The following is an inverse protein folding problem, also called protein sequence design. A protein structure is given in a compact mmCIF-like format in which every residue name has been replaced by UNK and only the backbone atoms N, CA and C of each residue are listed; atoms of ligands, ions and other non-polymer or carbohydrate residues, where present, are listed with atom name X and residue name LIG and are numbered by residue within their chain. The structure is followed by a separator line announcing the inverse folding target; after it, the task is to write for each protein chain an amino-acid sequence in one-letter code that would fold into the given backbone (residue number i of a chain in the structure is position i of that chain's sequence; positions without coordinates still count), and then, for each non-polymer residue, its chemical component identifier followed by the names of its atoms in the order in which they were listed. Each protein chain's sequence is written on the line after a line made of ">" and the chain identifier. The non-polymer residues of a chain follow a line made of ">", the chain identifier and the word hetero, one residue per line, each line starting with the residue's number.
data_IF_647646211087
#
_entry.id   IF_647646211087
#
_cell.length_a   1.000
_cell.length_b   1.000
_cell.length_c   1.000
_cell.angle_alpha   90.00
_cell.angle_beta   90.00
_cell.angle_gamma   90.00
#
_symmetry.space_group_name_H-M   'P 1'
#
loop_
_entity.id
_entity.type
_entity.pdbx_description
1 polymer ?
#
# COMPACT_ATOMS: atom_id res chain seq x y z
N UNK A 1 -26.53 -7.57 9.73
CA UNK A 1 -25.23 -6.96 8.76
C UNK A 1 -26.44 -6.59 7.38
N UNK A 2 -26.22 -5.48 7.12
CA UNK A 2 -26.84 -5.40 5.65
C UNK A 2 -26.08 -5.63 4.35
N UNK A 3 -25.63 -6.35 3.76
CA UNK A 3 -24.62 -6.48 2.30
C UNK A 3 -26.09 -5.62 1.27
N UNK A 4 -25.17 -4.66 1.10
CA UNK A 4 -25.33 -4.10 0.40
C UNK A 4 -24.74 -3.79 -1.18
N UNK A 5 -24.57 -4.41 -1.86
CA UNK A 5 -24.61 -5.04 -3.15
C UNK A 5 -24.46 -3.64 -3.99
N UNK A 6 -23.60 -2.49 -3.53
CA UNK A 6 -23.41 -1.08 -3.96
C UNK A 6 -22.16 -1.02 -4.65
N UNK A 7 -22.12 -0.96 -6.05
CA UNK A 7 -20.64 -0.74 -6.74
C UNK A 7 -20.26 1.18 -6.14
N UNK A 8 -19.74 1.20 -5.42
CA UNK A 8 -19.49 3.01 -4.53
C UNK A 8 -18.33 3.34 -5.59
N UNK A 9 -17.61 2.03 -6.41
CA UNK A 9 -16.22 2.46 -6.74
C UNK A 9 -15.90 2.72 -8.47
N UNK A 10 -17.10 2.87 -9.27
CA UNK A 10 -16.95 3.20 -10.26
C UNK A 10 -16.34 4.49 -10.91
N UNK A 11 -15.45 5.13 -9.81
CA UNK A 11 -15.07 6.48 -10.56
C UNK A 11 -13.65 5.99 -10.04
N UNK A 12 -12.93 5.47 -9.66
CA UNK A 12 -11.23 5.05 -9.28
C UNK A 12 -10.60 4.64 -10.55
N UNK A 13 -9.45 5.08 -10.83
CA UNK A 13 -8.78 4.90 -12.37
C UNK A 13 -7.57 3.88 -11.61
N UNK A 14 -7.54 3.38 -10.76
CA UNK A 14 -6.70 1.99 -9.82
C UNK A 14 -7.06 0.87 -10.17
N UNK A 15 -8.59 0.84 -10.29
CA UNK A 15 -9.22 -0.60 -10.81
C UNK A 15 -9.52 -0.84 -11.89
N UNK A 16 -9.90 0.09 -12.67
CA UNK A 16 -9.51 0.48 -14.19
C UNK A 16 -8.53 -0.27 -15.33
N UNK A 17 -7.39 -0.23 -14.47
CA UNK A 17 -5.65 -0.57 -14.64
C UNK A 17 -5.66 -2.04 -15.00
N UNK A 18 -6.57 -2.83 -13.93
CA UNK A 18 -6.14 -4.06 -14.01
C UNK A 18 -7.18 -4.93 -15.19
N UNK A 19 -8.38 -4.03 -15.89
CA UNK A 19 -9.14 -4.53 -17.05
C UNK A 19 -9.29 -3.90 -18.27
N UNK A 20 -8.56 -4.67 -18.91
CA UNK A 20 -8.23 -5.01 -20.67
C UNK A 20 -6.94 -4.51 -21.34
N UNK A 21 -5.84 -5.07 -21.29
CA UNK A 21 -5.37 -4.77 -22.89
C UNK A 21 -5.67 -6.47 -23.50
N UNK A 22 -6.20 -6.76 -24.43
CA UNK A 22 -5.74 -7.98 -25.41
C UNK A 22 -4.97 -7.69 -25.41
N UNK A 23 -3.67 -8.32 -25.49
CA UNK A 23 -2.43 -8.47 -25.76
C UNK A 23 -3.00 -10.18 -26.64
N UNK A 24 -2.78 -10.24 -27.79
CA UNK A 24 -2.46 -11.34 -28.96
C UNK A 24 -1.02 -11.86 -29.06
N UNK A 25 -1.13 -13.18 -28.09
CA UNK A 25 -0.14 -13.86 -28.03
C UNK A 25 0.48 -14.34 -29.48
N UNK A 26 1.48 -14.24 -30.04
CA UNK A 26 2.12 -14.80 -31.14
C UNK A 26 2.53 -16.20 -30.32
N UNK A 27 2.65 -16.97 -31.46
CA UNK A 27 2.96 -18.60 -30.95
C UNK A 27 4.15 -18.51 -30.35
N UNK A 28 4.66 -19.88 -29.74
CA UNK A 28 6.15 -19.64 -28.96
C UNK A 28 7.35 -20.16 -30.35
N UNK A 29 8.29 -19.21 -30.90
CA UNK A 29 9.33 -19.43 -31.34
C UNK A 29 10.32 -19.06 -30.67
N UNK A 30 11.32 -19.64 -30.19
CA UNK A 30 13.07 -19.33 -29.83
C UNK A 30 13.22 -18.14 -29.00
N UNK A 31 13.23 -18.47 -27.57
CA UNK A 31 13.67 -18.31 -26.76
C UNK A 31 15.12 -16.79 -26.71
N UNK A 32 14.83 -15.55 -26.71
CA UNK A 32 15.30 -14.34 -26.27
C UNK A 32 15.74 -13.95 -25.29
N UNK A 33 17.09 -13.88 -24.73
CA UNK A 33 16.94 -13.41 -23.30
C UNK A 33 17.01 -11.95 -23.07
N UNK A 34 15.44 -12.10 -22.05
CA UNK A 34 15.50 -10.35 -21.83
C UNK A 34 16.67 -9.64 -21.34
N UNK A 35 17.06 -8.77 -22.21
CA UNK A 35 18.39 -7.83 -21.96
C UNK A 35 18.45 -7.60 -20.97
N UNK A 36 19.63 -7.53 -20.22
CA UNK A 36 19.99 -6.99 -18.80
C UNK A 36 20.17 -5.60 -18.55
N UNK A 37 19.57 -4.78 -19.73
CA UNK A 37 20.16 -2.95 -20.20
C UNK A 37 19.08 -2.38 -19.58
N UNK A 38 17.40 -2.81 -19.71
CA UNK A 38 16.51 -1.72 -19.29
C UNK A 38 16.44 -1.76 -17.77
N UNK A 39 16.59 -2.67 -17.23
CA UNK A 39 16.21 -2.95 -15.65
C UNK A 39 17.91 -1.99 -15.41
N UNK A 40 18.52 -1.95 -15.80
CA UNK A 40 20.01 -1.40 -15.29
C UNK A 40 19.58 0.52 -16.12
N UNK A 41 19.23 0.58 -16.85
CA UNK A 41 18.93 2.16 -16.90
C UNK A 41 17.51 2.93 -15.41
N UNK A 42 16.70 1.76 -15.47
CA UNK A 42 15.96 2.09 -14.81
C UNK A 42 16.85 2.34 -13.22
N UNK A 43 17.61 0.90 -12.86
CA UNK A 43 18.13 1.49 -11.59
C UNK A 43 19.43 2.35 -11.89
N UNK A 44 20.29 2.62 -13.13
CA UNK A 44 21.33 4.18 -13.09
C UNK A 44 20.43 5.08 -12.30
N UNK A 45 18.87 5.52 -13.18
CA UNK A 45 18.42 6.55 -12.66
C UNK A 45 18.11 6.61 -11.21
N UNK A 46 17.78 5.69 -10.61
CA UNK A 46 17.01 5.21 -9.18
C UNK A 46 18.30 5.66 -8.53
N UNK A 47 19.60 5.53 -9.13
CA UNK A 47 20.90 5.59 -8.18
C UNK A 47 21.27 7.22 -8.40
N UNK A 48 20.82 7.73 -9.41
CA UNK A 48 21.10 9.32 -9.68
C UNK A 48 20.21 9.95 -9.18
N UNK A 49 19.05 9.45 -9.07
CA UNK A 49 18.06 10.33 -8.20
C UNK A 49 18.29 9.82 -6.85
N UNK A 50 19.49 8.83 -5.95
CA UNK A 50 19.56 8.61 -4.65
C UNK A 50 21.49 9.65 -4.54
N UNK A 51 21.94 9.49 -5.39
CA UNK A 51 23.08 10.40 -4.94
C UNK A 51 23.07 11.39 -5.29
N UNK A 52 22.08 12.19 -5.76
CA UNK A 52 21.87 13.90 -5.65
C UNK A 52 21.95 14.28 -4.57
N UNK A 53 23.60 15.45 -4.91
CA UNK A 53 24.12 16.27 -3.55
C UNK A 53 25.45 16.17 -3.26
N UNK A 54 25.93 15.00 -4.54
CA UNK A 54 27.92 14.61 -4.73
C UNK A 54 28.08 15.40 -5.91
N UNK A 55 29.46 15.94 -5.92
CA UNK A 55 29.94 16.51 -7.50
C UNK A 55 30.47 15.38 -8.34
N UNK A 56 30.46 13.58 -7.61
CA UNK A 56 30.49 12.67 -8.20
C UNK A 56 29.04 12.12 -9.07
N UNK A 57 28.10 12.57 -8.26
CA UNK A 57 26.79 12.50 -8.98
C UNK A 57 26.85 13.56 -10.31
N UNK A 58 27.03 14.77 -9.95
CA UNK A 58 26.88 15.65 -11.36
C UNK A 58 27.74 15.50 -12.51
N UNK A 59 29.45 14.51 -12.10
CA UNK A 59 30.03 14.35 -12.99
C UNK A 59 29.14 12.70 -13.81
N UNK A 60 28.87 12.25 -12.93
CA UNK A 60 28.10 10.90 -13.82
C UNK A 60 27.04 11.00 -14.46
N UNK A 61 26.36 12.03 -14.10
CA UNK A 61 24.70 12.59 -15.06
C UNK A 61 25.13 13.04 -16.35
N UNK A 62 26.42 13.81 -15.96
CA UNK A 62 26.84 15.30 -17.01
C UNK A 62 27.30 14.05 -17.86
N UNK A 63 28.46 12.90 -17.66
CA UNK A 63 28.67 11.40 -18.64
C UNK A 63 27.88 10.83 -19.47
N UNK A 64 26.59 10.40 -18.75
CA UNK A 64 25.73 9.35 -19.15
C UNK A 64 24.34 10.16 -20.19
N UNK A 65 24.11 11.09 -19.71
CA UNK A 65 23.13 11.94 -20.74
C UNK A 65 24.08 12.49 -22.06
N UNK A 66 25.86 11.78 -22.23
CA UNK A 66 25.83 12.44 -23.21
C UNK A 66 26.02 10.94 -24.59
N UNK A 67 25.80 10.06 -23.71
CA UNK A 67 26.00 8.44 -24.58
C UNK A 67 25.08 7.19 -24.38
N UNK A 68 24.25 7.58 -24.75
CA UNK A 68 23.27 6.34 -25.71
C UNK A 68 22.11 6.73 -26.82
N UNK A 69 22.26 6.01 -28.11
CA UNK A 69 21.23 5.48 -28.79
C UNK A 69 19.61 5.01 -28.14
N UNK A 70 19.21 5.58 -27.58
CA UNK A 70 18.01 5.21 -26.89
C UNK A 70 16.78 5.75 -27.10
N UNK A 71 16.46 6.58 -28.70
CA UNK A 71 15.52 7.28 -28.96
C UNK A 71 13.67 6.76 -28.69
N UNK A 72 14.17 5.52 -28.60
CA UNK A 72 12.45 4.99 -29.26
C UNK A 72 11.92 3.91 -28.14
N UNK A 73 12.50 3.88 -26.86
CA UNK A 73 11.68 2.85 -25.87
C UNK A 73 11.09 3.53 -24.66
N UNK A 74 12.39 5.00 -24.53
CA UNK A 74 12.00 5.76 -23.03
C UNK A 74 11.25 6.68 -23.12
N UNK A 75 10.56 7.45 -23.98
CA UNK A 75 9.81 8.80 -24.18
C UNK A 75 8.92 8.32 -23.45
N UNK A 76 7.87 7.39 -23.82
CA UNK A 76 6.40 7.04 -22.69
C UNK A 76 6.73 6.50 -21.41
N UNK A 77 7.32 6.11 -21.11
CA UNK A 77 7.54 5.59 -19.56
C UNK A 77 8.36 6.54 -18.62
N UNK A 78 8.95 7.61 -19.41
CA UNK A 78 9.44 8.50 -18.54
C UNK A 78 8.67 9.80 -18.82
N UNK A 79 7.91 10.00 -19.85
CA UNK A 79 6.81 10.81 -19.79
C UNK A 79 5.55 10.20 -18.55
N UNK A 80 5.27 9.29 -18.20
CA UNK A 80 4.57 8.94 -17.22
C UNK A 80 5.04 8.94 -16.04
N UNK A 81 6.53 8.94 -15.93
CA UNK A 81 6.81 9.06 -14.64
C UNK A 81 7.61 10.66 -14.07
N UNK A 82 7.75 11.69 -15.20
CA UNK A 82 8.00 12.76 -15.07
C UNK A 82 6.99 13.85 -14.54
N UNK A 83 5.78 13.39 -15.57
CA UNK A 83 4.68 14.38 -14.76
C UNK A 83 4.26 14.09 -13.20
N UNK A 84 4.64 12.43 -12.75
CA UNK A 84 4.35 12.25 -11.54
C UNK A 84 5.16 13.25 -10.35
N UNK A 85 6.55 13.47 -11.00
CA UNK A 85 7.10 14.55 -10.37
C UNK A 85 6.52 15.65 -9.59
N UNK A 86 5.32 16.40 -10.61
CA UNK A 86 4.20 17.44 -10.45
C UNK A 86 3.02 16.75 -9.81
N UNK A 87 2.36 15.60 -9.04
CA UNK A 87 1.39 15.63 -8.43
C UNK A 87 0.44 15.17 -9.35
N UNK A 88 0.91 14.88 -10.68
CA UNK A 88 0.08 14.33 -12.02
C UNK A 88 -0.39 15.88 -12.86
N UNK A 89 0.11 17.06 -12.29
CA UNK A 89 -0.45 17.73 -13.27
C UNK A 89 -0.51 17.87 -14.63
N UNK A 90 -1.35 18.51 -15.37
CA UNK A 90 -0.96 18.43 -17.10
C UNK A 90 0.12 19.00 -17.62
N UNK A 91 0.45 18.59 -18.37
CA UNK A 91 1.49 19.13 -18.95
C UNK A 91 1.82 20.12 -19.35
N UNK A 92 0.52 20.99 -20.41
CA UNK A 92 0.06 21.94 -21.02
C UNK A 92 -0.16 23.27 -19.51
N UNK A 93 -0.17 22.37 -18.02
CA UNK A 93 -0.28 23.34 -17.09
C UNK A 93 1.37 23.93 -16.73
N UNK A 94 2.36 22.95 -17.09
CA UNK A 94 3.92 23.45 -16.63
C UNK A 94 4.24 24.86 -17.67
N UNK A 95 4.87 25.75 -16.49
CA UNK A 95 5.75 26.93 -17.25
C UNK A 95 7.00 26.81 -16.85
N UNK A 96 8.15 27.04 -17.54
CA UNK A 96 8.99 27.14 -16.94
C UNK A 96 10.04 27.08 -15.58
N UNK A 97 9.55 27.72 -15.12
CA UNK A 97 9.97 28.16 -13.41
C UNK A 97 9.45 27.04 -12.60
N UNK A 98 8.54 26.30 -12.92
CA UNK A 98 7.84 25.32 -12.33
C UNK A 98 9.34 24.06 -12.35
N UNK A 99 9.69 23.84 -14.13
CA UNK A 99 11.00 23.29 -14.38
C UNK A 99 12.25 23.14 -13.61
N UNK A 100 12.48 24.86 -13.46
CA UNK A 100 13.65 25.49 -12.60
C UNK A 100 13.74 25.31 -11.16
N UNK A 101 12.56 25.55 -10.37
CA UNK A 101 12.63 24.89 -9.16
C UNK A 101 12.85 23.13 -9.21
N UNK A 102 12.47 22.75 -9.78
CA UNK A 102 12.64 21.28 -9.77
C UNK A 102 14.04 20.97 -9.85
N UNK A 103 14.81 21.67 -11.14
CA UNK A 103 16.25 21.24 -11.40
C UNK A 103 16.90 22.17 -9.97
N UNK A 104 16.38 23.04 -9.60
CA UNK A 104 17.18 23.55 -8.40
C UNK A 104 17.00 22.51 -7.37
N UNK A 105 16.22 22.03 -6.66
CA UNK A 105 15.52 20.89 -5.66
C UNK A 105 16.82 19.67 -5.96
N UNK A 106 16.53 19.31 -7.11
CA UNK A 106 17.28 18.23 -7.11
C UNK A 106 18.68 18.26 -7.61
N UNK A 107 19.51 19.22 -8.28
CA UNK A 107 20.77 19.52 -8.78
C UNK A 107 21.84 20.91 -8.39
N UNK A 108 20.74 21.73 -7.22
CA UNK A 108 21.70 22.30 -6.77
C UNK A 108 21.33 22.57 -5.25
N UNK A 109 21.27 21.23 -4.57
CA UNK A 109 21.60 21.30 -3.33
C UNK A 109 20.19 21.50 -2.30
N UNK A 110 19.20 21.33 -3.13
CA UNK A 110 17.92 21.98 -2.50
C UNK A 110 17.39 23.39 -2.16
N UNK A 111 18.68 24.21 -2.75
CA UNK A 111 17.74 25.83 -2.85
C UNK A 111 17.30 26.64 -3.97
N UNK A 112 16.72 27.55 -3.58
CA UNK A 112 15.86 28.12 -4.42
C UNK A 112 16.09 29.18 -5.80
N UNK A 113 15.69 28.88 -6.59
CA UNK A 113 16.23 29.50 -7.77
C UNK A 113 16.59 30.97 -7.57
N UNK A 114 15.99 31.76 -6.79
CA UNK A 114 16.80 32.78 -5.95
C UNK A 114 18.17 32.79 -5.62
N UNK A 115 18.54 31.76 -4.60
CA UNK A 115 19.21 31.51 -4.05
C UNK A 115 20.75 31.25 -5.23
N UNK A 116 20.51 30.47 -5.82
CA UNK A 116 21.75 30.53 -6.75
C UNK A 116 22.25 31.45 -7.53
N UNK A 117 23.68 31.45 -7.71
CA UNK A 117 24.41 32.80 -7.91
C UNK A 117 24.09 32.91 -9.65
N UNK A 118 24.16 34.06 -10.39
CA UNK A 118 24.26 34.59 -11.78
C UNK A 118 25.06 33.16 -12.64
N UNK A 119 26.39 31.98 -12.47
CA UNK A 119 26.40 31.45 -13.56
C UNK A 119 25.94 29.80 -13.20
N UNK A 120 24.93 29.50 -12.09
CA UNK A 120 24.68 28.78 -11.58
C UNK A 120 23.03 28.55 -12.07
N UNK A 121 22.56 30.18 -12.77
CA UNK A 121 21.36 30.18 -12.64
C UNK A 121 21.33 30.09 -14.28
N UNK A 122 22.80 30.46 -15.10
CA UNK A 122 22.53 29.88 -16.34
C UNK A 122 23.18 28.55 -16.46
N UNK A 123 23.57 27.79 -15.81
CA UNK A 123 23.83 26.17 -15.80
C UNK A 123 22.42 25.65 -15.88
N UNK A 124 21.58 26.20 -14.49
CA UNK A 124 20.06 25.95 -14.76
C UNK A 124 19.36 26.46 -15.55
N UNK A 125 19.15 27.16 -16.22
CA UNK A 125 18.60 27.41 -17.44
C UNK A 125 18.85 26.04 -18.93
N UNK A 126 19.98 26.06 -18.90
CA UNK A 126 20.55 25.24 -20.12
C UNK A 126 20.37 24.07 -19.53
N UNK A 127 20.53 23.21 -18.34
CA UNK A 127 19.80 21.96 -17.37
C UNK A 127 18.38 21.76 -18.14
N UNK A 128 17.41 22.85 -17.88
CA UNK A 128 15.97 23.16 -18.16
C UNK A 128 15.47 22.83 -19.73
N UNK A 129 16.36 23.73 -20.41
CA UNK A 129 16.46 23.72 -22.02
C UNK A 129 16.04 21.91 -22.32
N UNK A 130 17.31 21.14 -22.21
CA UNK A 130 17.72 20.24 -21.88
C UNK A 130 16.45 19.42 -22.11
N UNK A 131 15.97 19.38 -20.52
CA UNK A 131 15.20 19.03 -20.06
C UNK A 131 14.26 18.90 -20.97
N UNK A 132 13.29 20.32 -21.20
CA UNK A 132 12.56 20.75 -22.03
C UNK A 132 12.29 19.77 -22.85
N UNK A 133 13.66 20.16 -24.09
CA UNK A 133 13.63 19.41 -25.02
C UNK A 133 13.64 17.80 -25.25
N UNK A 134 14.36 17.16 -24.05
CA UNK A 134 14.46 16.20 -24.18
C UNK A 134 13.02 14.93 -23.33
N UNK A 135 12.23 16.21 -22.91
CA UNK A 135 10.86 15.42 -22.49
C UNK A 135 9.61 16.09 -23.71
N UNK A 136 10.17 16.74 -25.10
CA UNK A 136 9.51 17.17 -25.80
C UNK A 136 8.03 18.39 -25.81
N UNK A 137 8.55 18.60 -24.75
CA UNK A 137 7.65 19.96 -23.85
C UNK A 137 8.49 21.26 -24.41
N UNK A 138 9.47 21.21 -25.38
CA UNK A 138 10.09 22.94 -25.71
C UNK A 138 9.47 23.73 -26.32
N UNK A 139 8.40 23.36 -27.27
CA UNK A 139 7.37 24.18 -27.72
C UNK A 139 6.41 25.16 -27.44
N UNK A 140 5.89 23.70 -26.13
CA UNK A 140 4.48 24.16 -25.66
C UNK A 140 4.89 25.19 -24.14
N UNK A 141 6.20 25.47 -23.82
CA UNK A 141 6.75 25.77 -22.03
C UNK A 141 6.65 26.65 -22.33
N UNK A 142 5.90 27.70 -21.52
CA UNK A 142 6.07 29.45 -21.50
C UNK A 142 6.79 29.62 -20.56
N UNK A 143 7.43 31.11 -20.69
CA UNK A 143 8.09 31.55 -20.04
C UNK A 143 6.76 32.32 -18.32
N UNK A 144 7.62 31.79 -16.99
CA UNK A 144 6.58 31.90 -16.01
C UNK A 144 6.65 30.94 -14.80
N UNK A 145 5.81 31.41 -13.92
CA UNK A 145 6.03 29.95 -12.96
C UNK A 145 4.09 29.78 -12.95
N UNK A 146 3.75 28.87 -12.82
CA UNK A 146 2.38 28.18 -12.27
C UNK A 146 2.66 28.08 -10.91
N UNK A 147 1.65 28.89 -10.44
CA UNK A 147 1.52 29.03 -8.99
C UNK A 147 0.72 27.99 -8.48
N UNK A 148 -0.16 26.91 -8.94
CA UNK A 148 -1.16 25.66 -8.80
C UNK A 148 -0.38 24.62 -8.87
N UNK A 149 0.56 24.71 -9.81
CA UNK A 149 1.80 23.72 -9.98
C UNK A 149 2.71 23.56 -9.55
N UNK A 150 2.87 22.20 -8.21
CA UNK A 150 4.16 22.20 -7.28
C UNK A 150 5.36 20.55 -7.60
N UNK A 151 6.50 20.87 -7.77
CA UNK A 151 7.46 19.89 -7.87
C UNK A 151 7.25 18.69 -6.68
N UNK A 152 7.45 17.90 -5.97
CA UNK A 152 7.33 17.07 -5.09
C UNK A 152 8.70 17.45 -4.69
N UNK A 153 9.20 17.37 -3.62
CA UNK A 153 10.33 17.65 -2.84
C UNK A 153 11.40 17.29 -1.99
N UNK A 154 11.97 15.75 -2.13
CA UNK A 154 11.53 14.82 -1.55
C UNK A 154 12.38 14.93 -0.03
N UNK A 155 13.17 16.01 -0.35
CA UNK A 155 14.06 16.48 1.03
C UNK A 155 13.48 17.15 2.09
N UNK A 156 12.66 18.13 1.32
CA UNK A 156 12.60 19.54 1.90
C UNK A 156 10.83 19.34 2.30
N UNK A 157 9.73 18.71 1.70
CA UNK A 157 8.57 18.39 1.36
C UNK A 157 8.43 17.61 2.87
N UNK A 158 7.71 18.83 3.76
CA UNK A 158 6.95 18.12 5.33
C UNK A 158 6.66 16.60 4.85
N UNK A 159 7.11 15.76 5.07
CA UNK A 159 6.05 14.05 5.24
C UNK A 159 4.79 14.25 6.18
N UNK A 160 3.14 14.25 5.54
CA UNK A 160 2.39 14.75 6.47
C UNK A 160 2.30 13.24 7.52
N UNK A 161 3.08 12.84 7.53
CA UNK A 161 3.25 11.45 8.30
C UNK A 161 4.86 11.24 9.23
N UNK A 162 4.66 11.27 10.09
CA UNK A 162 6.20 10.89 10.95
C UNK A 162 6.52 9.59 11.62
N UNK A 163 6.96 8.81 11.70
CA UNK A 163 7.70 7.58 11.90
C UNK A 163 8.11 7.44 13.26
N UNK A 164 7.31 6.83 13.99
CA UNK A 164 7.21 6.32 15.48
C UNK A 164 7.99 4.53 15.69
N UNK A 165 7.93 4.41 16.83
CA UNK A 165 8.26 3.08 17.53
C UNK A 165 7.34 3.13 18.78
N UNK A 166 7.08 1.68 19.35
CA UNK A 166 6.57 1.16 20.34
C UNK A 166 7.03 -0.27 20.63
N UNK A 167 7.85 -0.39 21.57
CA UNK A 167 8.25 -1.77 21.45
C UNK A 167 9.57 -1.74 20.27
N UNK A 168 9.08 -3.67 19.73
CA UNK A 168 9.79 -3.67 18.58
C UNK A 168 8.98 -3.39 17.26
N UNK A 169 7.79 -2.99 17.57
CA UNK A 169 7.02 -2.48 16.17
C UNK A 169 7.21 -1.28 16.12
N UNK A 170 7.54 -0.84 14.23
CA UNK A 170 7.76 0.87 13.84
C UNK A 170 6.17 1.05 13.41
N UNK A 171 5.95 2.31 13.63
CA UNK A 171 4.62 2.62 12.39
C UNK A 171 4.89 4.35 12.16
N UNK A 172 4.35 4.43 10.91
CA UNK A 172 3.85 5.38 10.70
C UNK A 172 2.50 6.26 11.18
N UNK A 173 2.83 7.54 11.42
CA UNK A 173 1.09 8.33 12.29
C UNK A 173 1.00 9.59 11.13
N UNK A 174 0.21 9.63 11.18
CA UNK A 174 -1.08 10.86 10.29
C UNK A 174 -1.34 11.42 11.63
N UNK A 175 -1.04 12.54 11.70
CA UNK A 175 -2.95 13.23 12.51
C UNK A 175 -3.65 14.29 11.94
N UNK A 176 -4.76 13.79 12.03
CA UNK A 176 -5.86 14.51 11.64
C UNK A 176 -5.50 15.94 11.69
N UNK A 177 -5.94 16.76 11.43
CA UNK A 177 -5.73 18.56 11.11
C UNK A 177 -7.24 18.71 12.14
N UNK A 178 -7.78 18.07 12.60
CA UNK A 178 -8.62 18.13 13.93
C UNK A 178 -8.58 19.06 15.09
N UNK A 179 -9.27 19.43 15.65
CA UNK A 179 -8.68 20.28 16.60
C UNK A 179 -8.84 18.94 18.02
N UNK A 180 -7.65 18.79 18.85
CA UNK A 180 -7.32 17.72 19.90
C UNK A 180 -8.69 17.70 20.78
N UNK A 181 -9.35 18.53 21.09
CA UNK A 181 -10.68 18.25 22.28
C UNK A 181 -12.02 17.26 21.53
N UNK A 182 -11.55 16.81 20.44
CA UNK A 182 -12.12 15.44 19.61
C UNK A 182 -11.63 14.11 19.14
N UNK A 183 -11.12 13.92 20.57
CA UNK A 183 -10.47 11.95 19.97
C UNK A 183 -11.77 11.31 19.06
N UNK A 184 -11.81 10.88 17.84
CA UNK A 184 -12.48 10.39 17.01
C UNK A 184 -11.84 9.26 17.08
N UNK A 185 -12.07 7.54 17.22
CA UNK A 185 -11.41 6.55 17.20
C UNK A 185 -10.69 6.59 15.94
N UNK A 186 -9.10 6.47 16.28
CA UNK A 186 -8.27 6.33 14.82
C UNK A 186 -8.18 5.17 13.87
N UNK A 187 -8.15 5.35 13.08
CA UNK A 187 -7.57 4.33 11.63
C UNK A 187 -6.15 3.38 12.13
N UNK A 188 -6.24 2.24 12.09
CA UNK A 188 -4.96 1.34 12.58
C UNK A 188 -4.94 0.54 11.06
N UNK A 189 -3.67 0.77 10.27
CA UNK A 189 -3.82 -0.13 8.93
C UNK A 189 -2.26 -1.24 8.74
N UNK A 190 -2.70 -2.26 8.79
CA UNK A 190 -1.54 -3.53 8.80
C UNK A 190 -1.77 -3.91 7.11
N UNK A 191 -0.32 -4.07 7.00
CA UNK A 191 -0.20 -4.22 5.10
C UNK A 191 0.13 -5.48 5.17
N UNK A 192 0.20 -6.24 4.10
CA UNK A 192 0.55 -8.03 3.50
C UNK A 192 1.78 -7.85 3.19
N UNK A 193 2.07 -8.98 2.57
CA UNK A 193 3.60 -8.79 2.31
C UNK A 193 3.87 -8.40 0.84
N UNK A 194 5.64 -7.82 0.78
CA UNK A 194 5.59 -7.05 -0.80
C UNK A 194 6.80 -5.92 -0.36
N UNK A 195 6.68 -4.96 -0.41
CA UNK A 195 7.79 -3.96 0.12
C UNK A 195 7.55 -2.81 0.96
N UNK A 196 6.68 -3.67 1.82
CA UNK A 196 6.35 -2.81 3.24
C UNK A 196 5.32 -2.09 2.91
N UNK A 197 4.50 -0.45 3.12
CA UNK A 197 3.56 0.32 2.82
C UNK A 197 3.80 0.76 1.15
N UNK A 198 5.11 0.75 0.90
CA UNK A 198 4.97 1.64 -0.63
C UNK A 198 3.92 1.23 -1.62
N UNK A 199 3.07 0.29 -1.81
CA UNK A 199 2.43 0.11 -3.04
C UNK A 199 0.83 0.61 -2.00
N UNK A 200 0.81 0.81 -1.17
CA UNK A 200 -0.52 1.05 -0.30
C UNK A 200 -0.63 2.89 0.05
N UNK A 201 0.48 3.29 -0.54
CA UNK A 201 0.17 5.14 -0.39
C UNK A 201 -1.13 5.75 -0.88
N UNK A 202 -1.47 5.02 -2.12
CA UNK A 202 -2.48 5.61 -2.91
C UNK A 202 -3.52 5.11 -1.86
N UNK A 203 -3.97 4.10 -1.28
CA UNK A 203 -4.89 3.84 -0.35
C UNK A 203 -4.50 4.23 1.17
N UNK A 204 -3.57 5.14 1.36
CA UNK A 204 -3.45 5.21 2.51
C UNK A 204 -4.03 7.02 2.53
N UNK A 205 -3.54 7.40 0.76
CA UNK A 205 -4.00 8.94 0.24
C UNK A 205 -5.59 8.58 0.46
N UNK A 206 -6.10 7.61 -0.15
CA UNK A 206 -7.88 7.34 -0.40
C UNK A 206 -8.70 7.40 1.31
N UNK A 207 -7.82 6.82 2.39
CA UNK A 207 -8.39 6.61 3.74
C UNK A 207 -8.24 8.10 4.14
N UNK A 208 -6.94 8.64 4.00
CA UNK A 208 -7.15 10.43 4.75
C UNK A 208 -7.78 11.04 4.10
N UNK A 209 -8.02 11.12 2.53
CA UNK A 209 -9.22 11.83 2.26
C UNK A 209 -10.15 11.45 2.75
N UNK A 210 -11.05 10.39 2.91
CA UNK A 210 -11.98 9.66 3.02
C UNK A 210 -12.80 10.26 4.34
N UNK A 211 -11.19 10.09 5.38
CA UNK A 211 -11.92 10.30 7.31
C UNK A 211 -10.88 11.68 7.44
N UNK A 212 -10.91 12.35 6.86
CA UNK A 212 -9.69 13.73 7.34
C UNK A 212 -10.01 14.36 8.79
N UNK A 213 -10.74 13.70 9.68
CA UNK A 213 -11.17 13.90 10.92
C UNK A 213 -10.60 12.81 12.12
N UNK A 214 -9.95 12.02 10.93
CA UNK A 214 -9.45 10.57 12.53
C UNK A 214 -7.77 10.79 12.06
N UNK A 215 -7.08 10.25 13.06
CA UNK A 215 -5.82 9.85 13.24
C UNK A 215 -5.86 8.03 12.18
N UNK A 216 -4.39 8.52 11.68
CA UNK A 216 -4.35 7.01 10.85
C UNK A 216 -2.33 6.65 11.46
N UNK A 217 -2.87 5.61 11.77
CA UNK A 217 -1.47 4.06 12.15
C UNK A 217 -1.59 3.07 10.95
N UNK A 218 -0.12 3.41 9.94
CA UNK A 218 0.25 2.04 9.35
C UNK A 218 1.55 1.65 10.12
N UNK A 219 0.67 0.31 10.19
CA UNK A 219 2.35 -0.56 11.09
C UNK A 219 2.84 -1.31 10.33
N UNK A 220 4.22 -1.23 10.44
CA UNK A 220 5.52 -2.13 9.80
C UNK A 220 5.57 -2.75 10.23
N UNK A 221 5.68 -4.01 9.06
CA UNK A 221 5.42 -5.54 9.55
C UNK A 221 7.02 -5.92 9.09
N UNK A 222 8.21 -5.99 9.14
CA UNK A 222 9.26 -6.02 8.59
C UNK A 222 9.82 -6.89 8.37
N UNK A 223 9.24 -8.69 8.78
CA UNK A 223 9.50 -9.63 8.71
C UNK A 223 8.94 -9.68 7.31
N UNK A 224 7.59 -9.64 6.74
CA UNK A 224 7.13 -9.50 5.31
C UNK A 224 6.97 -8.44 4.82
N UNK A 225 7.99 -7.29 5.21
CA UNK A 225 8.43 -6.10 4.02
C UNK A 225 10.05 -6.53 3.17
N UNK A 226 9.73 -7.57 2.83
CA UNK A 226 11.20 -7.96 1.77
C UNK A 226 12.60 -6.61 2.61
N UNK A 227 12.47 -6.74 3.68
CA UNK A 227 13.94 -6.11 4.81
C UNK A 227 14.38 -7.09 5.44
N UNK A 228 15.90 -6.87 6.15
CA UNK A 228 16.44 -7.37 6.65
C UNK A 228 16.03 -7.32 7.93
N UNK A 229 15.10 -8.46 8.35
CA UNK A 229 14.28 -8.65 9.85
C UNK A 229 14.28 -9.86 10.65
N UNK A 230 15.45 -10.33 11.54
CA UNK A 230 15.48 -11.63 12.05
C UNK A 230 14.90 -11.88 13.25
N UNK A 231 13.89 -10.55 14.03
CA UNK A 231 13.39 -10.65 14.87
C UNK A 231 12.11 -10.65 14.84
N UNK A 232 11.46 -11.99 14.50
CA UNK A 232 9.81 -11.91 14.61
C UNK A 232 9.72 -11.72 15.71
N UNK A 233 8.13 -10.73 15.98
CA UNK A 233 7.37 -10.74 16.88
C UNK A 233 6.59 -11.54 17.50
N UNK A 234 6.03 -12.34 18.38
CA UNK A 234 5.29 -12.98 18.52
C UNK A 234 3.61 -12.75 18.33
N UNK A 235 2.94 -13.40 18.31
CA UNK A 235 1.56 -12.87 18.27
C UNK A 235 0.69 -12.07 19.46
N UNK A 236 1.38 -12.72 20.47
CA UNK A 236 0.81 -11.06 21.83
C UNK A 236 2.05 -10.36 22.24
N UNK A 237 3.44 -10.60 21.90
CA UNK A 237 4.20 -9.10 21.31
C UNK A 237 4.07 -8.07 20.63
N UNK A 238 3.31 -8.02 19.30
CA UNK A 238 2.79 -7.77 18.14
C UNK A 238 1.19 -6.99 19.12
N UNK A 239 0.67 -7.50 19.46
CA UNK A 239 -0.61 -6.96 20.41
C UNK A 239 -0.68 -6.05 21.36
N UNK A 240 0.52 -6.45 22.01
CA UNK A 240 0.74 -5.22 23.52
C UNK A 240 1.32 -4.13 23.15
N UNK A 241 2.39 -4.45 22.14
CA UNK A 241 2.97 -3.16 21.52
C UNK A 241 2.02 -2.42 20.60
N UNK A 242 1.20 -3.01 19.81
CA UNK A 242 -0.25 -2.40 19.26
C UNK A 242 -1.21 -1.47 20.24
N UNK A 243 -1.36 -2.38 21.47
CA UNK A 243 -2.26 -1.78 22.60
C UNK A 243 -1.57 -0.54 23.37
N UNK A 244 -0.19 -0.35 23.35
CA UNK A 244 0.42 0.47 24.23
C UNK A 244 0.79 1.44 23.27
N UNK A 245 0.60 1.16 22.04
CA UNK A 245 0.79 2.24 20.78
C UNK A 245 -0.39 3.28 21.00
N UNK A 246 -1.75 2.70 20.61
CA UNK A 246 -2.47 3.23 20.95
C UNK A 246 -2.88 3.94 22.50
N UNK A 247 -2.33 3.52 23.69
CA UNK A 247 -2.90 3.92 24.79
C UNK A 247 -1.65 5.37 24.78
N UNK A 248 -0.35 5.15 24.34
CA UNK A 248 0.81 6.02 24.24
C UNK A 248 -0.02 7.59 23.43
N UNK A 249 -1.04 7.28 22.54
CA UNK A 249 -2.01 8.47 21.81
C UNK A 249 -2.57 8.47 22.42
N UNK A 250 -3.24 8.18 23.72
CA UNK A 250 -4.44 8.43 23.89
C UNK A 250 -5.92 7.81 23.48
N UNK A 251 -5.67 6.80 22.91
CA UNK A 251 -6.46 6.11 21.99
C UNK A 251 -7.26 4.87 23.17
N UNK A 252 -8.82 4.73 23.91
CA UNK A 252 -8.67 3.55 23.73
C UNK A 252 -8.80 2.51 23.36
N UNK A 253 -9.51 2.35 21.56
CA UNK A 253 -9.64 1.70 20.47
C UNK A 253 -9.67 2.07 19.14
N UNK A 254 -9.73 1.57 18.12
CA UNK A 254 -9.31 1.88 16.80
C UNK A 254 -10.06 1.06 15.93
N UNK A 255 -10.11 1.78 14.42
CA UNK A 255 -10.97 0.96 13.74
C UNK A 255 -9.73 0.14 13.16
N UNK A 256 -9.78 -1.15 12.86
CA UNK A 256 -8.24 -2.05 12.08
C UNK A 256 -8.85 -2.50 10.75
N UNK A 257 -7.83 -2.29 10.07
CA UNK A 257 -7.61 -2.47 8.57
C UNK A 257 -6.61 -3.50 8.08
N UNK A 258 -6.66 -4.31 7.77
CA UNK A 258 -6.04 -5.33 7.36
C UNK A 258 -6.12 -5.87 6.03
N UNK A 259 -4.86 -5.91 5.30
CA UNK A 259 -5.23 -6.43 3.87
C UNK A 259 -3.74 -7.87 3.75
N UNK A 260 -4.19 -8.51 3.38
CA UNK A 260 -3.59 -10.23 3.23
C UNK A 260 -2.98 -10.32 4.29
N UNK A 261 -1.58 -10.78 4.71
CA UNK A 261 -0.90 -11.21 5.95
C UNK A 261 -0.97 -10.25 7.01
N UNK A 262 -1.40 -8.92 6.80
CA UNK A 262 -1.85 -8.36 7.66
C UNK A 262 -3.16 -8.55 8.56
N UNK A 263 -3.92 -9.25 7.76
CA UNK A 263 -5.46 -9.53 8.35
C UNK A 263 -4.95 -10.61 9.95
N UNK A 264 -3.86 -11.43 9.34
CA UNK A 264 -3.25 -12.05 10.47
C UNK A 264 -2.65 -11.32 11.99
N UNK A 265 -2.26 -9.81 11.56
CA UNK A 265 -2.17 -8.92 12.96
C UNK A 265 -3.43 -8.87 13.33
N UNK A 266 -4.46 -8.44 12.72
CA UNK A 266 -5.64 -8.10 13.20
C UNK A 266 -6.46 -8.96 13.76
N UNK A 267 -6.08 -10.41 13.14
CA UNK A 267 -6.61 -11.82 14.14
C UNK A 267 -6.20 -11.38 15.33
N UNK A 268 -4.96 -11.59 15.42
CA UNK A 268 -4.18 -11.91 17.07
C UNK A 268 -4.47 -10.92 17.77
N UNK A 269 -4.92 -9.51 17.50
CA UNK A 269 -6.02 -8.24 18.42
C UNK A 269 -7.22 -8.80 18.82
N UNK A 270 -7.80 -9.39 17.46
CA UNK A 270 -9.03 -9.99 18.11
C UNK A 270 -9.00 -10.48 19.62
N UNK A 271 -7.99 -11.67 18.95
CA UNK A 271 -7.95 -13.02 20.20
C UNK A 271 -7.28 -12.48 21.49
N UNK A 272 -6.45 -11.34 21.73
CA UNK A 272 -5.66 -10.80 22.94
C UNK A 272 -5.94 -9.44 23.32
N UNK A 273 -6.84 -8.71 22.59
CA UNK A 273 -6.96 -6.94 22.40
C UNK A 273 -8.32 -6.69 22.06
N UNK A 274 -9.20 -7.56 22.09
CA UNK A 274 -10.88 -7.42 21.70
C UNK A 274 -11.35 -6.25 21.63
N UNK A 275 -11.13 -5.72 23.33
CA UNK A 275 -11.55 -4.21 23.51
C UNK A 275 -11.08 -3.08 22.63
N UNK A 276 -9.73 -3.43 22.73
CA UNK A 276 -8.94 -2.15 21.81
C UNK A 276 -9.47 -2.19 20.26
N UNK A 277 -10.58 -3.06 19.45
CA UNK A 277 -11.06 -2.62 18.43
C UNK A 277 -12.52 -2.07 18.16
N UNK A 278 -12.75 -0.93 17.76
CA UNK A 278 -14.03 -1.20 17.12
C UNK A 278 -15.03 -1.21 16.47
N UNK A 279 -14.13 -1.35 15.31
CA UNK A 279 -14.30 -2.32 14.11
C UNK A 279 -13.50 -2.69 13.40
N UNK A 280 -13.82 -3.61 12.36
CA UNK A 280 -12.71 -4.74 11.71
C UNK A 280 -12.76 -4.51 9.87
N UNK A 281 -11.90 -4.24 9.13
CA UNK A 281 -12.03 -4.34 7.81
C UNK A 281 -10.73 -5.15 7.38
N UNK A 282 -11.15 -6.75 6.36
CA UNK A 282 -10.73 -7.34 6.16
C UNK A 282 -10.29 -7.49 4.64
N UNK A 283 -9.21 -7.06 3.95
CA UNK A 283 -9.38 -7.38 2.41
C UNK A 283 -8.34 -8.22 2.07
N UNK A 284 -8.79 -9.37 1.54
CA UNK A 284 -8.13 -10.01 0.35
C UNK A 284 -7.72 -11.04 1.85
N UNK A 285 -8.57 -11.92 2.98
CA UNK A 285 -8.13 -12.28 4.21
C UNK A 285 -7.44 -13.64 4.22
N UNK A 286 -6.37 -13.91 4.53
CA UNK A 286 -5.24 -14.75 4.14
C UNK A 286 -5.67 -15.48 6.03
N UNK A 287 -6.39 -14.79 6.61
CA UNK A 287 -6.50 -15.26 8.26
C UNK A 287 -8.01 -16.76 7.86
N UNK A 288 -8.60 -16.52 7.12
CA UNK A 288 -9.76 -17.89 6.71
C UNK A 288 -8.74 -18.84 6.29
N UNK A 289 -9.39 -19.90 6.21
CA UNK A 289 -8.94 -21.42 5.81
C UNK A 289 -7.75 -21.76 6.03
N UNK A 290 -7.03 -21.27 6.73
CA UNK A 290 -5.74 -21.54 7.01
C UNK A 290 -5.13 -23.12 7.26
N UNK A 291 -6.07 -23.85 7.61
CA UNK A 291 -6.14 -25.18 7.74
C UNK A 291 -6.03 -25.92 6.67
N UNK A 292 -6.59 -25.18 5.23
CA UNK A 292 -6.51 -25.70 4.05
C UNK A 292 -4.96 -25.63 3.33
N UNK A 293 -4.45 -26.54 2.48
CA UNK A 293 -3.24 -26.18 2.01
C UNK A 293 -3.05 -25.16 0.68
N UNK A 294 -3.98 -24.82 0.35
CA UNK A 294 -4.17 -23.65 -0.87
C UNK A 294 -3.18 -22.79 -0.31
N UNK A 295 -3.23 -21.85 0.69
CA UNK A 295 -2.29 -21.15 0.85
C UNK A 295 -0.69 -21.38 0.90
N UNK A 296 -0.21 -22.35 1.71
CA UNK A 296 0.72 -22.93 1.37
C UNK A 296 1.29 -23.67 0.06
N UNK A 297 0.50 -24.38 -0.90
CA UNK A 297 1.02 -24.65 -1.93
C UNK A 297 0.94 -23.48 -3.28
N UNK A 298 0.11 -22.77 -3.21
CA UNK A 298 0.16 -21.30 -4.01
C UNK A 298 1.41 -20.82 -3.41
N UNK A 299 2.05 -20.22 -2.49
CA UNK A 299 3.12 -19.32 -2.10
C UNK A 299 3.96 -19.85 -2.60
N UNK A 300 4.25 -21.31 -2.08
CA UNK A 300 5.63 -21.77 -1.75
C UNK A 300 5.98 -23.44 -2.97
N UNK A 301 5.17 -23.90 -3.39
CA UNK A 301 4.91 -24.95 -3.85
C UNK A 301 4.83 -24.90 -5.76
N UNK A 302 3.25 -24.11 -5.72
CA UNK A 302 2.64 -24.27 -7.24
C UNK A 302 3.87 -23.36 -7.91
N UNK A 303 4.58 -23.51 -9.46
CA UNK A 303 4.63 -22.95 -10.87
C UNK A 303 3.39 -22.54 -10.98
N UNK A 304 3.66 -20.83 -11.29
CA UNK A 304 2.77 -19.59 -11.34
C UNK A 304 3.18 -19.75 -12.69
N UNK A 305 2.28 -19.89 -13.98
CA UNK A 305 2.29 -19.71 -15.12
C UNK A 305 1.83 -17.57 -15.29
N UNK A 306 1.34 -17.48 -14.65
CA UNK A 306 0.93 -15.98 -14.92
C UNK A 306 2.20 -15.29 -14.48
N UNK A 307 2.41 -14.09 -15.66
CA UNK A 307 3.63 -12.98 -15.33
C UNK A 307 3.89 -12.81 -13.45
N UNK A 308 2.20 -12.20 -12.98
CA UNK A 308 2.24 -11.71 -11.87
C UNK A 308 2.55 -13.06 -10.27
N UNK A 309 2.00 -14.01 -10.84
CA UNK A 309 2.21 -15.03 -9.92
C UNK A 309 4.27 -15.36 -10.06
N UNK A 310 4.61 -15.73 -11.05
CA UNK A 310 6.17 -15.43 -11.14
C UNK A 310 6.89 -14.45 -10.53
N UNK A 311 6.68 -13.02 -10.80
CA UNK A 311 6.91 -12.25 -10.16
C UNK A 311 6.92 -12.23 -8.47
N UNK A 312 5.98 -12.37 -8.03
CA UNK A 312 5.58 -12.40 -6.75
C UNK A 312 6.41 -13.60 -6.01
N UNK A 313 6.71 -15.05 -6.63
CA UNK A 313 6.81 -16.10 -6.28
C UNK A 313 8.60 -15.70 -6.31
N UNK A 314 9.59 -15.30 -6.87
CA UNK A 314 10.94 -14.99 -7.21
C UNK A 314 10.77 -13.69 -6.52
N UNK A 315 9.92 -12.48 -5.91
CA UNK A 315 10.79 -11.32 -5.68
C UNK A 315 9.58 -11.09 -4.41
N UNK A 316 9.00 -11.81 -3.91
CA UNK A 316 8.01 -11.86 -2.37
C UNK A 316 8.13 -13.12 -1.80
N UNK A 317 7.56 -14.54 -2.48
CA UNK A 317 7.57 -15.51 -1.40
C UNK A 317 8.99 -16.18 -1.62
N UNK A 318 10.09 -16.11 -1.93
CA UNK A 318 11.49 -16.25 -1.95
C UNK A 318 12.17 -15.62 -1.78
N UNK A 319 11.92 -14.67 -1.24
CA UNK A 319 13.05 -13.24 -0.61
C UNK A 319 13.26 -13.93 0.73
N UNK A 320 14.28 -14.57 1.41
CA UNK A 320 14.65 -15.01 2.53
C UNK A 320 13.93 -14.95 3.83
N UNK A 321 13.68 -13.64 4.00
CA UNK A 321 12.88 -13.45 5.51
C UNK A 321 11.16 -13.62 5.47
N UNK A 322 10.58 -13.43 4.30
CA UNK A 322 9.52 -13.71 4.14
C UNK A 322 9.54 -15.22 3.78
N UNK A 323 10.05 -15.32 3.26
CA UNK A 323 10.39 -17.33 3.54
C UNK A 323 10.58 -17.69 4.40
N UNK A 324 11.38 -17.24 5.35
CA UNK A 324 11.47 -17.73 7.05
C UNK A 324 9.97 -17.84 7.32
N UNK A 325 9.35 -16.04 7.27
CA UNK A 325 8.29 -16.15 7.96
C UNK A 325 6.96 -17.30 7.63
N UNK A 326 6.99 -17.65 6.09
CA UNK A 326 6.12 -18.19 6.09
C UNK A 326 6.28 -19.88 6.09
N UNK A 327 7.28 -20.26 6.28
CA UNK A 327 7.73 -21.63 6.42
C UNK A 327 8.41 -22.37 7.74
N UNK A 328 8.71 -20.88 8.41
CA UNK A 328 9.11 -21.72 9.93
C UNK A 328 8.72 -21.22 11.37
N UNK A 329 7.62 -19.54 10.81
CA UNK A 329 7.31 -19.46 12.11
C UNK A 329 5.36 -18.73 11.70
N UNK A 330 4.53 -19.48 10.59
CA UNK A 330 3.25 -19.48 10.14
C UNK A 330 2.99 -20.42 10.88
N UNK A 331 2.52 -20.20 11.66
CA UNK A 331 1.82 -21.86 12.83
C UNK A 331 -0.38 -21.30 12.43
N UNK A 332 -0.73 -22.35 11.58
CA UNK A 332 -1.68 -22.22 10.85
C UNK A 332 -3.20 -21.90 12.66
N UNK A 333 -2.79 -22.43 13.19
CA UNK A 333 -3.55 -22.24 14.54
C UNK A 333 -3.87 -20.74 15.25
N UNK A 334 -2.81 -20.46 15.53
CA UNK A 334 -2.58 -18.87 15.71
C UNK A 334 -3.27 -18.03 15.06
N UNK A 335 -3.18 -18.34 13.59
CA UNK A 335 -3.23 -17.83 12.74
C UNK A 335 -4.93 -17.44 11.88
N UNK A 336 -5.16 -18.46 11.86
CA UNK A 336 -6.81 -18.94 11.64
C UNK A 336 -7.57 -18.35 12.52
N UNK A 337 -8.83 -17.28 11.93
CA UNK A 337 -9.64 -17.05 12.11
C UNK A 337 -10.78 -17.60 11.63
N UNK A 338 -11.34 -18.18 12.98
CA UNK A 338 -12.95 -18.22 13.11
C UNK A 338 -13.99 -17.48 12.51
N UNK A 339 -14.91 -17.62 11.47
CA UNK A 339 -16.02 -16.52 11.35
C UNK A 339 -17.05 -16.22 12.81
N UNK A 340 -17.06 -17.38 13.58
CA UNK A 340 -17.90 -17.40 14.52
C UNK A 340 -17.25 -15.90 15.74
N UNK A 341 -15.75 -16.20 15.58
CA UNK A 341 -15.29 -15.13 16.56
C UNK A 341 -15.28 -13.60 15.66
N UNK A 342 -15.84 -13.01 14.97
CA UNK A 342 -15.98 -11.82 14.39
C UNK A 342 -17.70 -11.20 14.87
N UNK A 343 -18.27 -12.27 15.76
CA UNK A 343 -20.14 -11.68 16.04
C UNK A 343 -20.44 -11.06 16.53
N UNK A 344 -19.17 -10.59 17.52
CA UNK A 344 -19.46 -9.21 18.49
C UNK A 344 -18.87 -8.10 18.13
N UNK A 345 -18.07 -7.76 17.00
CA UNK A 345 -17.06 -6.54 16.26
C UNK A 345 -17.34 -6.61 14.92
N UNK A 346 -18.36 -5.42 14.77
CA UNK A 346 -18.65 -4.70 13.28
C UNK A 346 -17.28 -4.65 12.12
N UNK A 347 -17.65 -5.86 11.74
CA UNK A 347 -16.87 -6.41 10.45
C UNK A 347 -16.93 -5.87 8.82
N UNK A 348 -16.12 -5.51 8.30
CA UNK A 348 -16.61 -5.96 6.80
C UNK A 348 -15.43 -6.94 6.32
N UNK A 349 -15.69 -7.41 5.01
CA UNK A 349 -14.58 -8.20 4.72
C UNK A 349 -14.98 -7.89 2.46
N UNK A 350 -13.82 -7.42 2.31
CA UNK A 350 -13.53 -7.77 0.41
C UNK A 350 -12.54 -8.77 -0.05
N UNK A 351 -12.81 -9.00 -0.98
CA UNK A 351 -12.18 -10.17 -1.48
C UNK A 351 -12.31 -10.34 -3.03
N UNK A 352 -10.91 -10.39 -3.36
CA UNK A 352 -10.48 -10.34 -4.94
C UNK A 352 -11.10 -11.92 -5.22
N UNK A 353 -11.70 -11.83 -6.37
CA UNK A 353 -12.66 -12.66 -6.87
C UNK A 353 -11.67 -13.88 -8.07
N UNK A 354 -10.30 -13.01 -7.98
CA UNK A 354 -9.29 -13.55 -9.22
C UNK A 354 -7.91 -14.38 -8.43
N UNK A 355 -8.48 -13.80 -7.19
CA UNK A 355 -6.88 -13.66 -6.51
C UNK A 355 -6.31 -15.47 -6.53
N UNK A 356 -4.71 -15.15 -6.74
CA UNK A 356 -3.97 -16.19 -7.47
C UNK A 356 -3.45 -17.39 -6.19
N UNK A 357 -3.25 -16.43 -4.98
CA UNK A 357 -2.89 -16.63 -3.24
C UNK A 357 -4.50 -17.65 -2.79
N UNK A 358 -4.94 -16.90 -2.31
CA UNK A 358 -6.35 -17.38 -1.56
C UNK A 358 -7.86 -17.42 -2.23
N UNK A 359 -8.57 -18.82 -2.02
CA UNK A 359 -9.39 -19.29 -2.59
C UNK A 359 -10.27 -18.49 -2.29
N UNK A 360 -11.05 -17.41 -2.74
CA UNK A 360 -11.61 -16.92 -2.37
C UNK A 360 -12.86 -17.07 -2.53
N UNK A 361 -13.29 -17.86 -3.48
CA UNK A 361 -14.83 -18.73 -3.55
C UNK A 361 -14.82 -19.07 -2.39
N UNK A 362 -13.72 -20.05 -1.58
CA UNK A 362 -14.41 -20.88 -0.56
C UNK A 362 -14.25 -19.85 0.66
N UNK A 363 -13.32 -19.12 0.72
CA UNK A 363 -13.86 -18.03 2.02
C UNK A 363 -14.50 -16.88 1.98
N UNK A 364 -15.57 -16.97 0.87
CA UNK A 364 -17.03 -16.22 0.31
C UNK A 364 -18.13 -17.40 1.36
N UNK A 365 -18.17 -18.21 0.93
CA UNK A 365 -19.14 -20.06 1.06
C UNK A 365 -19.19 -20.06 2.48
N UNK A 366 -17.66 -20.04 3.63
CA UNK A 366 -17.37 -20.15 4.47
C UNK A 366 -18.50 -19.14 5.58
N UNK A 367 -18.01 -17.78 4.86
CA UNK A 367 -18.87 -16.53 5.88
C UNK A 367 -20.32 -16.79 5.68
N UNK A 368 -20.90 -16.77 4.08
CA UNK A 368 -22.21 -17.28 4.06
C UNK A 368 -22.90 -18.01 4.59
N UNK A 369 -22.14 -19.46 4.87
CA UNK A 369 -22.66 -19.97 5.58
C UNK A 369 -22.73 -20.00 7.01
N UNK A 370 -21.88 -19.52 7.61
CA UNK A 370 -21.78 -18.73 9.24
C UNK A 370 -23.08 -17.78 9.27
N UNK A 371 -23.26 -16.54 7.98
CA UNK A 371 -24.22 -15.58 8.69
C UNK A 371 -25.40 -16.74 8.20
N UNK A 372 -25.64 -17.56 7.66
CA UNK A 372 -26.81 -18.45 7.21
C UNK A 372 -27.04 -19.29 8.91
N UNK A 373 -26.19 -19.79 9.48
CA UNK A 373 -26.19 -20.39 10.60
C UNK A 373 -26.77 -19.48 11.75
N UNK A 374 -26.56 -18.36 11.87
CA UNK A 374 -26.34 -17.40 12.81
C UNK A 374 -27.81 -16.94 12.50
N UNK A 375 -28.30 -16.66 11.78
CA UNK A 375 -30.15 -16.14 11.37
C UNK A 375 -30.69 -17.19 11.69
N UNK A 376 -30.55 -18.66 11.45
CA UNK A 376 -31.10 -19.75 12.27
C UNK A 376 -31.39 -19.69 13.64
N UNK A 377 -30.42 -19.56 14.13
CA UNK A 377 -30.16 -19.61 16.06
C UNK A 377 -30.87 -18.10 16.39
N UNK A 378 -30.76 -16.78 15.48
CA UNK A 378 -31.83 -15.89 15.89
C UNK A 378 -32.96 -16.17 15.83
N UNK A 379 -33.70 -16.69 14.78
CA UNK A 379 -34.68 -17.32 14.74
C UNK A 379 -35.24 -18.28 15.40
N UNK A 380 -34.62 -19.18 15.72
CA UNK A 380 -34.89 -19.93 16.98
C UNK A 380 -34.99 -19.56 18.19
N UNK A 381 -34.01 -18.40 18.63
CA UNK A 381 -34.14 -18.35 19.91
C UNK A 381 -35.42 -16.81 20.40
N UNK A 382 -35.96 -16.13 19.28
CA UNK A 382 -37.18 -15.92 19.08
C UNK A 382 -38.53 -16.61 19.12
N UNK A 383 -38.34 -17.63 18.70
CA UNK A 383 -39.64 -18.47 18.47
C UNK A 383 -39.34 -19.71 20.18
N UNK A 384 -38.67 -19.21 20.41
CA UNK A 384 -38.80 -20.02 21.78
C UNK A 384 -38.93 -18.61 22.81
N UNK A 385 -38.62 -17.94 22.82
CA UNK A 385 -39.33 -16.78 23.65
C UNK A 385 -41.05 -16.00 23.45
N UNK A 386 -40.94 -16.57 22.37
CA UNK A 386 -42.73 -16.73 22.34
C UNK A 386 -43.48 -17.57 22.87
N UNK A 387 -43.05 -19.11 22.76
CA UNK A 387 -43.34 -19.84 23.57
C UNK A 387 -43.59 -19.71 24.64
N UNK A 388 -42.04 -19.43 25.70
CA UNK A 388 -42.32 -18.81 27.03
C UNK A 388 -43.48 -17.92 27.05
N UNK A 389 -43.45 -16.64 26.72
CA UNK A 389 -44.55 -16.32 26.60
C UNK A 389 -46.44 -16.38 26.80
N UNK A 390 -46.19 -17.29 25.94
CA UNK A 390 -47.48 -17.98 24.99
C UNK A 390 -48.03 -19.20 26.48
N UNK A 391 -47.02 -19.35 27.63
CA UNK A 391 -47.03 -20.49 28.62
C UNK A 391 -48.02 -19.88 29.20
N UNK A 392 -49.57 -20.22 29.52
CA UNK A 392 -50.60 -19.81 30.96
C UNK A 392 -50.04 -19.87 31.86
N UNK A 393 -49.94 -18.48 32.51
CA UNK A 393 -49.74 -18.78 34.36
C UNK A 393 -51.26 -19.64 34.63
N UNK A 394 -50.81 -21.11 34.59
CA UNK A 394 -51.42 -22.17 35.47
C UNK A 394 -50.97 -23.20 35.96
N UNK A 395 -50.22 -23.09 36.78
CA UNK A 395 -50.26 -24.00 37.95
C UNK A 395 -49.29 -22.77 39.02
N UNK A 396 -50.42 -22.78 39.84
CA UNK A 396 -49.75 -23.34 41.19
C UNK A 396 -49.08 -23.64 41.89
#
# INVERSE_FOLDING_TARGET
>A
MSLKVGDPFSSSPFLQTIACERLVVPRPGRTHSFSSKAAKAVAALVMAAMLGGTERGRRFASRWLIVAPLRAVLPAVWILTFFRWFFGAPVDSLERGNLEEWVAEYFFEYRQTDELSIQERQELRVMVDYLAEWAHISEGLRDGTNKNVRCMRFMSDPLPAAKYRSGTVEYWYSKAPAPEDQHTEPIVFCHGLGIGLLPYIPLVRDIREAFPDRDLFCIEIPHVAMRPYPNLPSSREMCVVVADMLTAWGYPRAHMIGHSFGTIVVRWLLAHEPDRIASLTLVDPVCFLMVKNDLLLNTQRKAHDDPMGILATYLVFRELYTAHTLTRNLFWEQNNLWPEELRDVPTHVSLCGKDFILPAHSVRRLLEAEEAARQEILRDGQLNKLRLQQKPLNSR
#
